data_IF_528878507405
#
_entry.id   IF_528878507405
#
_cell.length_a   1.000
_cell.length_b   1.000
_cell.length_c   1.000
_cell.angle_alpha   90.00
_cell.angle_beta   90.00
_cell.angle_gamma   90.00
#
_symmetry.space_group_name_H-M   'P 1'
#
loop_
_entity.id
_entity.type
_entity.pdbx_description
1 polymer ?
#
# COMPACT_ATOMS: atom_id res chain seq x y z
N UNK A 1 12.71 10.15 -3.83
CA UNK A 1 11.44 9.11 -2.98
C UNK A 1 10.64 8.72 -4.21
N UNK A 2 10.01 8.08 -4.10
CA UNK A 2 9.03 7.73 -5.02
C UNK A 2 7.64 6.74 -4.68
N UNK A 3 6.41 8.11 -4.54
CA UNK A 3 5.40 7.25 -3.68
C UNK A 3 4.01 7.11 -4.18
N UNK A 4 3.36 6.83 -4.49
CA UNK A 4 1.91 6.54 -4.79
C UNK A 4 1.28 7.98 -4.10
N UNK A 5 -0.17 8.42 -4.43
CA UNK A 5 -0.51 9.31 -3.47
C UNK A 5 -1.49 9.16 -2.59
N UNK A 6 -1.87 7.86 -2.16
CA UNK A 6 -2.43 7.46 -1.06
C UNK A 6 -1.13 6.17 0.16
N UNK A 7 0.09 6.83 -0.34
CA UNK A 7 1.13 6.37 0.60
C UNK A 7 1.93 7.75 1.33
N UNK A 8 2.10 7.46 2.65
CA UNK A 8 2.76 8.32 3.50
C UNK A 8 4.06 7.93 4.24
N UNK A 9 5.05 8.19 3.62
CA UNK A 9 6.08 7.50 4.18
C UNK A 9 6.35 7.88 5.64
N UNK A 10 7.04 7.41 7.06
CA UNK A 10 7.12 8.05 7.87
C UNK A 10 8.57 8.22 7.68
N UNK A 11 9.09 9.63 7.79
CA UNK A 11 10.41 9.90 7.46
C UNK A 11 11.39 10.10 9.02
N UNK A 12 10.59 9.96 9.99
CA UNK A 12 11.05 10.36 11.36
C UNK A 12 11.85 8.70 12.03
N UNK A 13 11.45 7.84 11.07
CA UNK A 13 11.89 5.89 10.73
C UNK A 13 13.47 6.20 9.97
N UNK A 14 13.39 7.25 9.20
CA UNK A 14 15.12 7.44 8.27
C UNK A 14 16.18 8.08 9.53
N UNK A 15 17.08 7.18 10.20
CA UNK A 15 18.47 7.33 11.09
C UNK A 15 18.84 8.60 10.40
N UNK A 16 19.66 9.62 11.12
CA UNK A 16 20.12 10.63 10.31
C UNK A 16 21.40 10.56 9.96
N UNK A 17 21.71 9.28 9.86
CA UNK A 17 22.78 8.36 9.20
C UNK A 17 22.26 7.50 8.07
N UNK A 18 22.04 8.44 6.93
CA UNK A 18 20.92 7.86 5.99
C UNK A 18 21.98 6.70 5.49
N UNK A 19 21.77 5.62 4.81
CA UNK A 19 22.64 4.70 4.50
C UNK A 19 23.31 5.06 2.81
N UNK A 20 24.14 5.35 2.96
CA UNK A 20 25.05 5.87 1.88
C UNK A 20 24.68 5.20 0.74
N UNK A 21 24.40 4.06 0.50
CA UNK A 21 24.23 3.61 -1.13
C UNK A 21 23.12 2.86 -0.75
N UNK A 22 22.29 2.79 -0.14
CA UNK A 22 21.11 1.46 0.16
C UNK A 22 19.90 2.34 -1.03
N UNK A 23 19.25 1.15 -1.35
CA UNK A 23 17.52 1.53 -1.66
C UNK A 23 17.00 1.12 -0.92
N UNK A 24 16.19 1.92 -0.51
CA UNK A 24 15.06 2.26 0.72
C UNK A 24 13.68 1.56 0.05
N UNK A 25 13.08 0.55 0.84
CA UNK A 25 11.67 0.24 0.94
C UNK A 25 11.09 0.69 2.09
N UNK A 26 9.74 1.09 1.94
CA UNK A 26 9.14 1.64 3.52
C UNK A 26 7.83 0.32 3.34
N UNK A 27 7.67 -0.36 3.83
CA UNK A 27 6.97 -1.32 4.48
C UNK A 27 5.81 -0.48 5.41
N UNK A 28 4.84 -0.83 4.96
CA UNK A 28 3.57 0.49 5.20
C UNK A 28 2.40 -0.51 5.67
N UNK A 29 2.11 0.17 7.15
CA UNK A 29 0.47 -0.25 7.41
C UNK A 29 -0.36 -0.15 6.35
N UNK A 30 -1.52 -0.61 6.02
CA UNK A 30 -2.15 -0.89 5.13
C UNK A 30 -3.69 -0.70 5.67
N UNK A 31 -4.31 0.31 5.40
CA UNK A 31 -5.80 1.05 6.02
C UNK A 31 -6.78 1.26 4.75
N UNK A 32 -8.09 0.67 5.19
CA UNK A 32 -9.00 0.82 3.78
C UNK A 32 -10.08 1.15 4.72
N UNK A 33 -10.77 2.64 3.86
CA UNK A 33 -11.94 3.05 3.54
C UNK A 33 -12.26 3.84 5.26
N UNK A 34 -11.78 3.77 6.59
CA UNK A 34 -11.27 4.42 7.56
C UNK A 34 -9.71 4.72 7.81
N UNK A 35 -9.42 5.78 8.35
CA UNK A 35 -8.51 5.77 9.30
C UNK A 35 -7.71 4.70 10.18
N UNK A 36 -8.41 4.39 10.52
CA UNK A 36 -8.33 3.37 11.27
C UNK A 36 -8.66 2.00 11.25
N UNK A 37 -9.29 1.72 10.34
CA UNK A 37 -9.43 0.23 9.82
C UNK A 37 -7.93 -0.23 8.98
N UNK A 38 -7.23 -1.03 9.57
CA UNK A 38 -5.86 -2.28 9.37
C UNK A 38 -6.34 -3.30 8.75
N UNK A 39 -5.14 -3.18 7.93
CA UNK A 39 -5.90 -4.98 6.66
C UNK A 39 -4.72 -5.53 6.99
N UNK A 40 -4.57 -6.35 7.84
CA UNK A 40 -3.09 -6.91 8.77
C UNK A 40 -2.57 -8.62 7.62
N UNK A 41 -3.48 -8.83 6.72
CA UNK A 41 -2.88 -10.01 6.06
C UNK A 41 -1.86 -9.82 5.11
N UNK A 42 -1.81 -8.56 4.75
CA UNK A 42 0.37 -8.56 3.74
C UNK A 42 0.53 -7.41 4.62
N UNK A 43 2.30 -7.63 4.25
CA UNK A 43 2.54 -6.61 4.28
C UNK A 43 2.70 -5.56 2.66
N UNK A 44 2.48 -3.99 2.82
CA UNK A 44 2.46 -3.25 1.66
C UNK A 44 3.70 -2.85 2.12
N UNK A 45 4.63 -3.18 0.68
CA UNK A 45 5.92 -2.08 0.24
C UNK A 45 5.61 -1.29 -0.58
N UNK A 46 5.01 0.25 -0.20
CA UNK A 46 4.72 1.33 -0.67
C UNK A 46 5.91 2.33 -1.29
N UNK A 47 5.98 3.33 -0.79
CA UNK A 47 7.29 4.26 -0.94
C UNK A 47 8.90 3.85 -1.33
N UNK A 48 9.53 4.05 -2.70
CA UNK A 48 10.53 3.52 -2.35
C UNK A 48 11.37 4.59 -2.77
N UNK A 49 12.46 4.70 -2.56
CA UNK A 49 13.78 5.89 -2.43
C UNK A 49 14.84 5.37 -2.49
N UNK A 50 15.54 6.12 -3.20
CA UNK A 50 17.06 6.04 -3.76
C UNK A 50 18.32 7.20 -4.16
N UNK A 51 19.25 7.02 -4.06
CA UNK A 51 20.20 8.46 -4.22
C UNK A 51 19.73 8.68 -5.68
N UNK A 52 19.84 10.32 -6.14
CA UNK A 52 19.81 10.59 -7.59
C UNK A 52 20.29 9.74 -8.43
N UNK A 53 21.76 9.97 -8.22
CA UNK A 53 22.50 9.32 -9.41
C UNK A 53 22.79 8.13 -8.95
N UNK A 54 21.96 7.20 -8.22
CA UNK A 54 21.65 5.67 -8.50
C UNK A 54 20.32 5.33 -9.43
N UNK A 55 19.48 6.24 -9.34
CA UNK A 55 18.15 6.14 -9.93
C UNK A 55 18.51 6.12 -11.89
N UNK A 56 17.81 4.70 -12.18
CA UNK A 56 17.77 4.14 -13.51
C UNK A 56 16.50 5.00 -14.40
N UNK A 57 15.59 4.77 -13.37
CA UNK A 57 14.18 4.96 -14.32
C UNK A 57 13.39 5.29 -12.88
N UNK A 58 11.86 5.94 -12.83
CA UNK A 58 11.21 5.85 -11.83
C UNK A 58 10.27 4.57 -12.03
N UNK A 59 10.28 3.77 -12.99
CA UNK A 59 9.67 2.59 -13.99
C UNK A 59 10.51 1.53 -13.04
N UNK A 60 12.08 1.95 -13.01
CA UNK A 60 13.14 0.97 -12.33
C UNK A 60 12.47 0.62 -10.95
N UNK A 61 12.98 1.79 -10.56
CA UNK A 61 12.57 2.01 -9.27
C UNK A 61 11.40 1.54 -8.28
N UNK A 62 9.99 1.60 -9.17
CA UNK A 62 8.55 1.14 -8.98
C UNK A 62 8.68 -0.30 -8.73
N UNK A 63 9.42 -1.23 -9.63
CA UNK A 63 9.26 -2.49 -10.07
C UNK A 63 10.43 -3.42 -9.43
N UNK A 64 11.16 -2.79 -8.55
CA UNK A 64 12.11 -3.39 -7.71
C UNK A 64 11.74 -4.56 -6.94
N UNK A 65 12.14 -5.85 -6.92
CA UNK A 65 11.63 -6.51 -6.04
C UNK A 65 11.93 -6.23 -4.07
N UNK A 66 10.89 -6.10 -3.67
CA UNK A 66 10.73 -5.63 -2.02
C UNK A 66 11.55 -6.55 -1.19
N UNK A 67 12.46 -7.35 -1.26
CA UNK A 67 13.75 -7.95 -0.80
C UNK A 67 14.84 -7.46 -0.98
N UNK A 68 15.44 -7.62 -0.04
CA UNK A 68 17.63 -7.79 0.03
C UNK A 68 17.67 -9.09 -0.52
N UNK A 69 18.44 -8.86 -1.73
CA UNK A 69 19.24 -10.62 -1.96
C UNK A 69 20.56 -10.43 -1.46
N UNK A 70 21.15 -11.26 -1.42
CA UNK A 70 22.76 -11.93 -0.82
C UNK A 70 23.53 -11.52 -2.15
N UNK A 71 24.27 -11.16 -1.53
CA UNK A 71 25.51 -10.67 -3.14
C UNK A 71 26.17 -11.52 -4.07
N UNK A 72 26.11 -13.11 -3.08
CA UNK A 72 26.38 -13.87 -4.00
C UNK A 72 25.60 -14.58 -4.91
N UNK A 73 24.64 -14.35 -4.81
CA UNK A 73 23.39 -14.70 -5.85
C UNK A 73 23.99 -14.16 -7.78
N UNK A 74 24.35 -15.14 -8.26
CA UNK A 74 24.44 -14.62 -9.48
C UNK A 74 23.40 -14.35 -10.32
N UNK A 75 21.78 -14.80 -10.26
CA UNK A 75 21.01 -14.14 -10.87
C UNK A 75 20.87 -12.47 -10.33
N UNK A 76 21.56 -12.07 -9.24
CA UNK A 76 21.16 -10.37 -8.93
C UNK A 76 21.84 -9.74 -10.57
N UNK A 77 22.69 -10.51 -10.82
CA UNK A 77 23.86 -9.71 -11.46
C UNK A 77 23.40 -10.00 -13.15
N UNK A 78 22.40 -10.67 -13.46
CA UNK A 78 21.34 -10.86 -14.96
C UNK A 78 19.86 -10.17 -14.72
N UNK A 79 19.58 -9.21 -13.23
CA UNK A 79 18.41 -9.29 -13.13
C UNK A 79 18.06 -7.84 -12.70
N UNK A 80 17.71 -7.04 -14.02
CA UNK A 80 18.07 -5.22 -12.99
C UNK A 80 16.87 -4.96 -12.09
N UNK A 81 16.03 -5.98 -11.92
CA UNK A 81 14.89 -5.84 -10.33
C UNK A 81 15.38 -6.45 -9.37
N UNK A 82 16.41 -7.04 -9.18
CA UNK A 82 17.13 -7.71 -7.78
C UNK A 82 18.40 -6.54 -7.45
N UNK A 83 18.07 -6.37 -6.19
CA UNK A 83 19.22 -5.89 -5.82
C UNK A 83 19.59 -6.40 -4.58
N UNK A 84 20.88 -6.38 -4.06
CA UNK A 84 21.54 -6.90 -3.03
C UNK A 84 21.44 -5.71 -1.66
N UNK A 85 21.40 -4.73 -2.42
CA UNK A 85 21.33 -3.05 -1.67
C UNK A 85 20.41 -2.55 -1.20
N UNK A 86 19.30 -3.13 -0.94
CA UNK A 86 18.15 -2.72 -0.44
C UNK A 86 18.02 -2.72 1.15
N UNK A 87 17.14 -1.71 1.92
CA UNK A 87 17.12 -1.35 3.59
C UNK A 87 15.47 -1.76 3.49
N UNK A 88 14.84 -2.71 4.11
CA UNK A 88 13.27 -2.56 4.02
C UNK A 88 13.26 -1.78 5.84
N UNK A 89 12.44 -0.71 5.63
CA UNK A 89 12.11 0.32 6.84
C UNK A 89 11.07 -0.22 7.38
N UNK A 90 10.86 -1.22 8.59
CA UNK A 90 9.25 -1.68 8.73
C UNK A 90 8.40 -0.65 9.64
N UNK A 91 7.32 -0.69 9.34
CA UNK A 91 6.66 0.34 10.12
C UNK A 91 6.89 1.54 9.48
N UNK A 92 7.36 1.92 8.34
CA UNK A 92 7.64 2.83 7.49
C UNK A 92 7.15 3.55 7.32
N UNK A 93 5.35 3.74 7.46
CA UNK A 93 4.49 4.88 7.30
C UNK A 93 3.33 3.64 6.63
N UNK A 94 2.53 4.42 6.08
CA UNK A 94 0.87 4.26 6.29
C UNK A 94 0.55 4.57 4.64
N UNK A 95 -0.41 3.28 4.41
CA UNK A 95 -0.66 3.04 2.74
C UNK A 95 -2.67 3.11 2.84
N UNK A 96 -2.76 4.33 2.93
CA UNK A 96 -4.68 4.77 3.10
C UNK A 96 -5.47 4.52 1.42
N UNK A 97 -5.91 3.49 1.47
CA UNK A 97 -6.59 3.00 0.48
C UNK A 97 -8.18 3.19 0.32
N UNK A 98 -9.01 3.54 -0.31
CA UNK A 98 -10.33 3.83 -0.53
C UNK A 98 -10.96 4.33 0.74
N UNK A 99 -10.48 5.63 0.78
CA UNK A 99 -10.77 6.90 2.28
C UNK A 99 -11.89 7.34 1.68
N UNK A 100 -12.58 6.57 1.03
CA UNK A 100 -14.11 7.23 0.46
C UNK A 100 -15.53 7.01 0.62
N UNK A 101 -16.75 7.61 -0.01
CA UNK A 101 -17.93 6.85 0.16
C UNK A 101 -17.55 6.08 -0.72
N UNK A 102 -18.78 5.16 -0.60
CA UNK A 102 -19.54 4.18 -0.78
C UNK A 102 -19.72 4.37 -2.57
N UNK A 103 -20.18 5.82 -2.96
CA UNK A 103 -20.14 6.12 -4.52
C UNK A 103 -19.05 6.74 -5.04
N UNK A 104 -18.03 7.12 -4.22
CA UNK A 104 -16.74 7.39 -4.81
C UNK A 104 -16.05 6.23 -5.42
N UNK A 105 -16.14 5.39 -4.35
CA UNK A 105 -15.53 3.78 -4.85
C UNK A 105 -15.70 2.99 -5.82
N UNK A 106 -17.25 3.05 -5.84
CA UNK A 106 -17.45 2.35 -7.37
C UNK A 106 -17.45 3.36 -8.12
N UNK A 107 -17.72 4.82 -8.33
CA UNK A 107 -16.85 5.20 -9.49
C UNK A 107 -15.34 5.23 -9.36
N UNK A 108 -14.74 5.31 -8.79
CA UNK A 108 -13.16 4.90 -8.89
C UNK A 108 -12.83 3.33 -9.82
N UNK A 109 -13.97 2.67 -9.05
CA UNK A 109 -13.50 1.19 -9.77
C UNK A 109 -14.17 0.71 -11.08
N UNK A 110 -15.04 1.48 -11.66
CA UNK A 110 -15.43 1.38 -12.66
C UNK A 110 -14.41 2.51 -13.91
N UNK A 111 -14.27 3.41 -13.26
CA UNK A 111 -12.90 4.33 -14.05
C UNK A 111 -11.64 3.95 -13.93
N UNK A 112 -11.58 2.59 -13.51
CA UNK A 112 -9.70 2.37 -13.43
C UNK A 112 -9.29 1.55 -14.49
N UNK A 113 -8.18 1.39 -14.78
CA UNK A 113 -7.89 0.75 -16.37
C UNK A 113 -8.18 -0.51 -15.90
N UNK A 114 -8.18 -1.13 -14.73
CA UNK A 114 -8.51 -2.67 -14.74
C UNK A 114 -10.67 -2.65 -14.58
N UNK A 115 -11.22 -2.24 -14.74
CA UNK A 115 -12.61 -1.55 -14.97
C UNK A 115 -12.95 -3.45 -15.88
N UNK A 116 -12.79 -3.45 -16.25
CA UNK A 116 -13.40 -4.90 -16.95
C UNK A 116 -13.58 -6.25 -15.61
N UNK A 117 -12.36 -6.07 -15.39
CA UNK A 117 -12.35 -7.19 -13.55
C UNK A 117 -13.64 -7.00 -12.66
N UNK A 118 -13.84 -5.58 -12.27
CA UNK A 118 -14.50 -4.90 -11.35
C UNK A 118 -15.95 -5.50 -11.96
N UNK A 119 -16.43 -5.18 -13.42
CA UNK A 119 -17.33 -5.19 -14.55
C UNK A 119 -17.85 -6.98 -14.17
N UNK A 120 -16.88 -7.50 -14.25
CA UNK A 120 -16.87 -9.11 -14.44
C UNK A 120 -17.19 -9.79 -12.95
N UNK A 121 -16.93 -8.84 -11.93
CA UNK A 121 -17.08 -9.48 -10.37
C UNK A 121 -18.48 -9.03 -10.02
N UNK A 122 -18.90 -8.92 -10.87
CA UNK A 122 -20.68 -8.54 -10.30
C UNK A 122 -20.59 -7.29 -9.16
N UNK A 123 -20.00 -6.87 -8.46
CA UNK A 123 -20.08 -6.27 -7.38
C UNK A 123 -20.54 -5.21 -7.95
N UNK A 124 -21.61 -4.66 -6.81
CA UNK A 124 -22.79 -3.72 -6.48
C UNK A 124 -22.13 -2.81 -6.08
N UNK A 125 -22.81 -1.28 -5.90
CA UNK A 125 -22.53 0.05 -4.94
C UNK A 125 -23.08 -0.31 -3.69
N UNK A 126 -24.72 -1.13 -3.71
CA UNK A 126 -24.82 -2.12 -2.35
C UNK A 126 -23.63 -3.23 -1.21
N UNK A 127 -23.28 -3.53 -2.50
CA UNK A 127 -22.40 -4.73 -1.87
C UNK A 127 -21.29 -3.88 -1.19
N UNK A 128 -20.80 -2.88 -2.05
CA UNK A 128 -19.77 -1.90 -1.36
C UNK A 128 -19.94 -1.41 -0.30
N UNK A 129 -21.31 -0.87 0.31
CA UNK A 129 -21.87 -0.27 1.28
C UNK A 129 -21.83 -1.65 2.46
N UNK A 130 -22.28 -2.67 1.81
CA UNK A 130 -21.98 -3.53 3.05
C UNK A 130 -20.57 -3.95 3.58
N UNK A 131 -19.79 -4.27 2.89
CA UNK A 131 -18.60 -4.27 2.92
C UNK A 131 -17.85 -3.31 3.85
N UNK A 132 -17.98 -2.05 3.76
CA UNK A 132 -17.69 -0.55 4.89
C UNK A 132 -18.27 -1.23 6.06
N UNK A 133 -19.75 -1.40 5.51
CA UNK A 133 -20.28 -1.75 7.19
C UNK A 133 -20.61 -2.81 8.23
N UNK A 134 -19.39 -3.91 7.61
CA UNK A 134 -18.97 -5.00 7.63
C UNK A 134 -17.31 -5.07 8.19
N UNK A 135 -16.72 -3.99 7.74
CA UNK A 135 -15.47 -3.87 8.06
C UNK A 135 -14.40 -5.05 7.39
N UNK A 136 -15.00 -5.38 6.26
CA UNK A 136 -14.42 -6.61 5.27
C UNK A 136 -13.91 -5.73 3.97
N UNK A 137 -12.63 -6.72 3.35
CA UNK A 137 -12.20 -6.53 2.33
C UNK A 137 -12.44 -7.53 1.16
N UNK A 138 -12.65 -7.48 0.24
CA UNK A 138 -12.74 -8.48 -1.15
C UNK A 138 -11.93 -8.90 -1.44
N UNK A 139 -11.12 -7.51 -1.68
CA UNK A 139 -10.36 -8.28 -3.43
C UNK A 139 -8.64 -8.49 -2.41
N UNK A 140 -8.72 -10.02 -3.05
CA UNK A 140 -7.67 -10.49 -3.14
C UNK A 140 -6.05 -10.08 -3.78
N UNK A 141 -5.53 -9.43 -2.71
CA UNK A 141 -4.16 -8.56 -3.06
C UNK A 141 -2.49 -9.51 -3.63
N UNK A 142 -3.17 -10.65 -3.24
CA UNK A 142 -2.24 -12.15 -3.21
C UNK A 142 -2.49 -12.61 -4.77
N UNK A 143 -4.05 -12.28 -5.34
CA UNK A 143 -4.16 -13.22 -6.26
C UNK A 143 -3.48 -13.01 -7.44
N UNK A 144 -2.62 -13.75 -8.31
CA UNK A 144 -2.53 -13.46 -9.56
C UNK A 144 -3.47 -12.66 -10.31
N UNK A 145 -2.28 -11.43 -10.87
CA UNK A 145 -3.56 -10.53 -11.97
C UNK A 145 -4.03 -11.30 -13.20
N UNK A 146 -4.02 -13.10 -13.09
CA UNK A 146 -4.49 -13.56 -14.25
C UNK A 146 -6.01 -13.73 -14.04
N UNK A 147 -5.75 -14.21 -12.54
CA UNK A 147 -7.17 -15.31 -11.77
C UNK A 147 -8.62 -14.23 -11.98
N UNK A 148 -9.41 -14.50 -12.50
CA UNK A 148 -11.11 -13.93 -11.94
C UNK A 148 -11.40 -13.80 -10.89
N UNK A 149 -10.86 -14.25 -10.19
CA UNK A 149 -11.67 -14.66 -9.00
C UNK A 149 -11.09 -13.77 -7.94
N UNK A 150 -10.63 -12.49 -8.11
CA UNK A 150 -9.94 -11.35 -6.99
C UNK A 150 -11.05 -10.87 -6.26
N UNK A 151 -12.37 -10.81 -6.10
CA UNK A 151 -13.34 -10.28 -5.32
C UNK A 151 -14.00 -10.96 -4.18
N UNK A 152 -14.18 -12.60 -3.98
CA UNK A 152 -14.50 -13.87 -3.61
C UNK A 152 -13.61 -13.77 -2.46
N UNK A 153 -12.89 -12.77 -1.79
CA UNK A 153 -12.55 -13.48 -0.11
C UNK A 153 -13.17 -12.38 0.72
N UNK A 154 -13.13 -12.43 1.90
CA UNK A 154 -13.40 -11.53 2.81
C UNK A 154 -12.60 -11.69 3.65
N UNK A 155 -11.61 -10.60 3.98
CA UNK A 155 -11.02 -10.06 5.11
C UNK A 155 -11.50 -9.25 5.88
N UNK A 156 -11.25 -9.61 7.02
CA UNK A 156 -11.53 -8.49 8.68
C UNK A 156 -10.82 -7.38 8.61
N UNK A 157 -10.83 -6.35 8.66
CA UNK A 157 -9.95 -5.25 9.06
C UNK A 157 -10.24 -4.96 10.19
N UNK A 158 -9.43 -5.02 10.93
CA UNK A 158 -8.78 -4.52 12.70
C UNK A 158 -8.94 -3.38 13.17
N UNK A 159 -9.70 -2.40 13.68
CA UNK A 159 -9.72 -1.52 14.12
C UNK A 159 -8.61 -0.93 15.35
N UNK A 160 -7.72 -0.10 14.48
CA UNK A 160 -6.67 0.23 15.62
C UNK A 160 -6.43 0.97 16.58
N UNK A 161 -5.23 1.14 17.64
CA UNK A 161 -5.15 2.52 18.12
C UNK A 161 -4.80 3.51 16.87
N UNK A 162 -5.62 4.76 17.55
CA UNK A 162 -5.18 5.93 16.84
C UNK A 162 -3.44 6.79 17.08
N UNK A 163 -2.87 6.21 17.75
CA UNK A 163 -1.69 6.37 18.34
C UNK A 163 -0.77 5.86 17.24
N UNK A 164 -0.97 4.89 16.29
CA UNK A 164 -0.36 4.08 15.20
C UNK A 164 -0.37 5.11 14.09
N UNK A 165 -1.49 6.27 13.86
CA UNK A 165 -1.70 7.01 12.66
C UNK A 165 -0.35 8.20 13.00
N UNK A 166 -0.59 8.83 11.42
CA UNK A 166 0.30 10.01 11.27
C UNK A 166 -0.01 11.26 12.12
N UNK A 167 0.90 12.10 13.42
CA UNK A 167 0.03 13.24 14.09
C UNK A 167 -0.63 13.73 13.52
N UNK A 168 -0.38 14.12 11.97
CA UNK A 168 -2.04 14.93 11.37
C UNK A 168 -3.26 14.52 11.47
N UNK A 169 -2.93 13.16 11.84
CA UNK A 169 -4.75 12.56 11.61
C UNK A 169 -4.70 13.11 13.20
N UNK A 170 -4.18 12.72 14.45
CA UNK A 170 -4.43 12.79 15.56
C UNK A 170 -4.74 14.02 15.94
N UNK A 171 -4.12 14.74 15.76
CA UNK A 171 -4.16 16.52 15.59
C UNK A 171 -5.37 16.98 14.83
N UNK A 172 -5.36 16.74 13.77
CA UNK A 172 -7.42 16.93 13.14
C UNK A 172 -7.88 15.86 13.65
N UNK A 173 -8.21 15.22 14.58
CA UNK A 173 -9.14 13.90 14.53
C UNK A 173 -10.97 14.94 14.32
N UNK A 174 -11.27 15.69 14.98
CA UNK A 174 -12.55 16.52 14.82
C UNK A 174 -12.91 16.42 13.91
N UNK A 175 -11.86 17.56 12.54
CA UNK A 175 -12.51 17.39 11.71
C UNK A 175 -12.26 16.73 10.51
N UNK A 176 -11.78 15.34 10.68
CA UNK A 176 -11.84 14.25 9.90
C UNK A 176 -12.87 13.15 10.79
N UNK A 177 -12.90 13.39 11.30
CA UNK A 177 -14.33 12.51 12.30
C UNK A 177 -14.68 11.88 11.28
N UNK A 178 -15.87 11.77 10.16
CA UNK A 178 -16.54 11.20 9.31
C UNK A 178 -15.79 9.67 9.01
N UNK A 179 -14.47 10.27 8.84
CA UNK A 179 -13.53 9.01 8.85
C UNK A 179 -12.63 7.94 9.10
N UNK A 180 -13.19 7.67 10.60
CA UNK A 180 -13.10 7.07 11.72
C UNK A 180 -13.87 6.24 11.60
N UNK A 181 -13.80 5.00 12.23
CA UNK A 181 -14.48 4.16 12.64
C UNK A 181 -14.54 4.03 14.13
#
# INVERSE_FOLDING_TARGET
MLSDNDEIPNLKKLSSNFPKQKILIFEQLLFYYKFNLYYDYIPWYGTKGCKKKKLKSFSWLRNLKNKSYPFWRIDTYFSDLKSSNVEIIKNGGWHFTNIKTPEQIYEKLNNYGHHNEFESSGVTLDNIKNHIKKKVVTYNHKADQSKQDKYNFEYKLKKVDEALLPDYLIENRDKLNKWFD
#
